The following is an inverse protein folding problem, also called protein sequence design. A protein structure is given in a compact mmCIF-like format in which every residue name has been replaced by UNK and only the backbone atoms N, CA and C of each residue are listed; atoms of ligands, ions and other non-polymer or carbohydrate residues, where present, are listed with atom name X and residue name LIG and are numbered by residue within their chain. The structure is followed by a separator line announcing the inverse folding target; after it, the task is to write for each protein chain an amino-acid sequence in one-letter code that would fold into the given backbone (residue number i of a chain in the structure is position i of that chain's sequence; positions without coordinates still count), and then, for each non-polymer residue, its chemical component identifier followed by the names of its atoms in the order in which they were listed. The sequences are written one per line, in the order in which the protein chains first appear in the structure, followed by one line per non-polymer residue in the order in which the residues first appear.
data_IF_609384662027
#
_entry.id   IF_609384662027
#
_cell.length_a   1.000
_cell.length_b   1.000
_cell.length_c   1.000
_cell.angle_alpha   90.00
_cell.angle_beta   90.00
_cell.angle_gamma   90.00
#
_symmetry.space_group_name_H-M   'P 1'
#
loop_
_entity.id
_entity.type
_entity.pdbx_description
1 polymer ?
#
# COMPACT_ATOMS: atom_id res chain seq x y z
N UNK A 1 -13.27 -4.53 6.42
CA UNK A 1 -12.80 -4.27 7.75
C UNK A 1 -13.65 -4.21 9.37
N UNK A 2 -13.54 -5.14 10.22
CA UNK A 2 -14.04 -4.72 11.55
C UNK A 2 -13.90 -3.72 12.60
N UNK A 3 -14.90 -2.93 13.01
CA UNK A 3 -14.63 -1.57 13.43
C UNK A 3 -13.51 -2.22 14.46
N UNK A 4 -13.09 -2.70 15.04
CA UNK A 4 -12.13 -2.93 16.16
C UNK A 4 -10.75 -2.64 15.61
N UNK A 5 -10.54 -3.49 14.17
CA UNK A 5 -9.51 -3.81 13.86
C UNK A 5 -9.07 -2.14 12.95
N UNK A 6 -10.24 -1.72 12.35
CA UNK A 6 -10.15 -0.07 11.83
C UNK A 6 -9.67 0.87 13.05
N UNK A 7 -10.63 0.73 14.40
CA UNK A 7 -9.71 1.88 15.20
C UNK A 7 -8.37 1.71 14.98
N UNK A 8 -7.98 0.62 15.51
CA UNK A 8 -6.50 -0.17 15.90
C UNK A 8 -5.60 0.85 14.98
N UNK A 9 -5.90 0.31 13.54
CA UNK A 9 -5.35 0.27 11.88
C UNK A 9 -5.28 2.28 11.89
N UNK A 10 -6.13 2.58 12.43
CA UNK A 10 -5.95 4.10 12.36
C UNK A 10 -5.12 4.81 13.29
N UNK A 11 -5.45 4.52 14.33
CA UNK A 11 -4.34 4.72 15.46
C UNK A 11 -2.92 4.46 15.11
N UNK A 12 -2.53 3.09 14.58
CA UNK A 12 -1.51 3.13 14.89
C UNK A 12 -0.73 3.68 13.41
N UNK A 13 -1.10 3.13 12.31
CA UNK A 13 -0.75 4.37 11.25
C UNK A 13 0.04 5.40 11.61
N UNK A 14 -1.23 6.09 12.41
CA UNK A 14 -1.08 7.86 12.71
C UNK A 14 -0.15 7.84 13.58
N UNK A 15 0.02 7.31 14.51
CA UNK A 15 1.37 7.25 15.74
C UNK A 15 2.49 7.12 15.15
N UNK A 16 2.50 6.06 14.50
CA UNK A 16 4.12 5.91 13.26
C UNK A 16 4.45 6.75 12.78
N UNK A 17 3.66 7.18 11.96
CA UNK A 17 3.81 8.20 11.20
C UNK A 17 4.18 9.93 11.94
N UNK A 18 3.79 10.12 12.94
CA UNK A 18 4.12 10.79 13.62
C UNK A 18 5.24 10.90 15.04
N UNK A 19 5.43 10.09 15.26
CA UNK A 19 6.53 9.56 16.27
C UNK A 19 7.82 9.32 15.46
N UNK A 20 7.75 8.90 14.33
CA UNK A 20 9.01 8.65 13.20
C UNK A 20 9.57 9.52 12.03
N UNK A 21 8.05 10.51 11.78
CA UNK A 21 8.17 11.36 10.69
C UNK A 21 8.45 10.84 9.21
N UNK A 22 8.03 9.32 9.36
CA UNK A 22 8.04 8.36 8.37
C UNK A 22 7.51 8.88 7.14
N UNK A 23 7.49 8.62 5.87
CA UNK A 23 6.67 8.95 4.48
C UNK A 23 5.77 7.85 4.91
N UNK A 24 4.49 8.11 4.26
CA UNK A 24 3.91 7.20 3.36
C UNK A 24 3.53 6.95 2.10
N UNK A 25 3.97 5.48 1.60
CA UNK A 25 3.07 5.62 0.02
C UNK A 25 2.30 4.11 -0.02
N UNK A 26 1.29 4.97 -0.97
CA UNK A 26 0.06 3.81 -1.87
C UNK A 26 -0.07 4.42 -3.20
N UNK A 27 -0.77 3.29 -3.80
CA UNK A 27 -1.17 3.92 -5.06
C UNK A 27 -1.77 4.93 -5.16
N UNK A 28 -2.50 5.79 -4.52
CA UNK A 28 -2.51 7.30 -4.64
C UNK A 28 -3.81 7.74 -5.25
N UNK A 29 -4.78 6.53 -5.24
CA UNK A 29 -6.54 6.57 -5.90
C UNK A 29 -7.15 6.37 -4.65
N UNK A 30 -8.51 7.38 -5.51
CA UNK A 30 -9.41 7.63 -4.02
C UNK A 30 -10.73 6.45 -3.83
N UNK A 31 -9.70 4.87 -3.60
CA UNK A 31 -10.58 3.50 -3.69
C UNK A 31 -9.73 2.82 -2.74
N UNK A 32 -10.71 1.76 -1.83
CA UNK A 32 -10.24 0.89 -0.94
C UNK A 32 -9.23 1.39 0.05
N UNK A 33 -7.95 0.66 0.26
CA UNK A 33 -7.12 1.20 1.63
C UNK A 33 -6.59 2.60 1.17
N UNK A 34 -6.29 2.92 0.23
CA UNK A 34 -5.56 4.33 -0.05
C UNK A 34 -6.40 5.62 0.35
N UNK A 35 -8.08 5.43 0.19
CA UNK A 35 -8.59 5.69 0.37
C UNK A 35 -8.89 6.49 2.36
N UNK A 36 -8.91 5.45 2.80
CA UNK A 36 -8.85 4.68 4.82
C UNK A 36 -7.25 6.00 4.59
N UNK A 37 -6.51 5.85 4.00
CA UNK A 37 -4.96 6.20 4.92
C UNK A 37 -5.23 7.47 4.34
N UNK A 38 -5.88 8.33 3.57
CA UNK A 38 -5.62 9.78 3.11
C UNK A 38 -6.79 10.32 4.34
N UNK A 39 -7.93 9.79 4.25
CA UNK A 39 -8.52 10.13 5.77
C UNK A 39 -7.92 10.30 6.79
N UNK A 40 -7.28 9.12 7.48
CA UNK A 40 -6.19 9.11 8.22
C UNK A 40 -5.10 10.11 8.78
N UNK A 41 -4.99 10.75 7.63
CA UNK A 41 -3.65 11.66 7.76
C UNK A 41 -4.29 12.81 7.61
N UNK A 42 -5.41 12.85 7.16
CA UNK A 42 -6.35 14.28 7.42
C UNK A 42 -6.56 14.40 8.44
N UNK A 43 -7.03 14.01 9.90
CA UNK A 43 -7.29 14.30 11.04
C UNK A 43 -5.57 14.05 11.93
N UNK A 44 -4.28 14.27 11.15
CA UNK A 44 -3.53 14.48 11.89
C UNK A 44 -3.67 16.26 12.84
N UNK A 45 -3.90 15.53 14.23
CA UNK A 45 -3.84 16.86 15.30
C UNK A 45 -2.46 17.73 14.91
N UNK A 46 -1.35 17.54 14.71
CA UNK A 46 -0.33 18.24 14.62
C UNK A 46 0.14 19.08 13.37
N UNK A 47 -0.78 19.81 12.65
CA UNK A 47 -0.51 20.92 11.73
C UNK A 47 0.88 21.19 11.52
N UNK A 48 1.60 21.26 12.59
CA UNK A 48 3.20 21.68 12.32
C UNK A 48 3.65 20.78 11.89
N UNK A 49 3.81 19.42 11.60
CA UNK A 49 4.24 18.26 11.31
C UNK A 49 3.41 17.45 10.31
N UNK A 50 3.34 18.13 9.34
CA UNK A 50 2.51 17.24 7.79
C UNK A 50 3.23 16.12 7.81
N UNK A 51 2.79 15.08 7.69
CA UNK A 51 2.91 13.72 7.36
C UNK A 51 3.23 13.60 5.65
N UNK A 52 3.93 13.38 5.21
CA UNK A 52 4.24 13.00 3.50
C UNK A 52 3.75 11.70 3.14
N UNK A 53 2.63 12.32 2.08
CA UNK A 53 1.64 11.19 1.71
C UNK A 53 2.08 11.21 0.19
N UNK A 54 2.56 10.21 -0.31
CA UNK A 54 3.00 10.19 -1.78
C UNK A 54 1.92 9.08 -2.63
N UNK A 55 1.63 9.08 -3.87
CA UNK A 55 0.83 8.15 -4.37
C UNK A 55 1.06 7.69 -5.44
N UNK A 56 1.58 6.66 -6.15
CA UNK A 56 2.32 6.11 -7.21
C UNK A 56 1.37 5.46 -8.00
N UNK A 57 0.48 6.33 -8.78
CA UNK A 57 -0.39 5.66 -9.72
C UNK A 57 0.05 5.28 -11.11
N UNK A 58 -0.71 4.50 -11.34
CA UNK A 58 -0.70 4.13 -13.17
C UNK A 58 -1.81 4.88 -13.74
N UNK A 59 -0.60 6.00 -14.45
CA UNK A 59 -1.96 6.90 -15.55
C UNK A 59 -2.72 6.49 -16.53
N UNK A 60 -2.54 5.40 -16.54
CA UNK A 60 -4.10 4.49 -17.54
C UNK A 60 -5.33 4.57 -16.63
N UNK A 61 -5.13 4.73 -15.46
CA UNK A 61 -6.07 4.35 -14.80
C UNK A 61 -6.52 5.85 -13.46
N UNK A 62 -5.74 7.42 -13.85
CA UNK A 62 -6.34 7.80 -13.01
C UNK A 62 -7.80 8.51 -14.17
N UNK A 63 -8.92 8.92 -13.32
CA UNK A 63 -10.10 8.96 -14.25
C UNK A 63 -10.26 10.97 -14.09
N UNK A 64 -10.11 11.65 -15.23
CA UNK A 64 -10.24 12.97 -15.32
C UNK A 64 -8.41 13.05 -15.41
N UNK A 65 -7.50 12.01 -16.33
CA UNK A 65 -6.15 12.51 -16.32
C UNK A 65 -5.85 13.40 -17.16
N UNK A 66 -7.07 13.67 -18.46
CA UNK A 66 -6.67 14.77 -19.37
C UNK A 66 -6.49 16.17 -18.55
N UNK A 67 -7.35 16.42 -17.76
CA UNK A 67 -7.29 18.05 -17.15
C UNK A 67 -6.12 18.15 -16.65
N UNK A 68 -4.84 17.02 -16.33
CA UNK A 68 -3.69 17.01 -15.61
C UNK A 68 -2.52 17.39 -17.11
N UNK A 69 -3.01 16.66 -17.96
CA UNK A 69 -1.86 16.72 -19.10
C UNK A 69 -1.69 18.52 -19.88
N UNK A 70 -1.15 19.39 -18.91
CA UNK A 70 -0.52 20.43 -19.09
C UNK A 70 0.65 20.68 -18.08
N UNK A 71 1.44 21.35 -19.24
CA UNK A 71 3.05 21.62 -18.53
C UNK A 71 3.58 22.62 -17.73
N UNK A 72 3.79 22.98 -16.97
CA UNK A 72 4.27 23.88 -16.54
C UNK A 72 3.03 25.02 -15.45
N UNK A 73 2.49 24.60 -15.71
CA UNK A 73 0.94 25.19 -14.67
C UNK A 73 0.04 24.58 -13.99
N UNK A 74 -0.67 25.52 -13.19
CA UNK A 74 -1.24 24.90 -11.83
C UNK A 74 -2.33 24.38 -12.56
N UNK A 75 -3.11 23.25 -12.18
CA UNK A 75 -4.46 22.94 -12.91
C UNK A 75 -5.15 22.38 -11.94
N UNK A 76 -6.60 22.47 -12.05
CA UNK A 76 -7.72 22.48 -11.14
C UNK A 76 -8.53 20.63 -11.41
N UNK A 77 -7.65 19.82 -10.77
CA UNK A 77 -8.65 18.35 -10.67
C UNK A 77 -9.61 18.42 -9.82
N UNK A 78 -11.03 18.63 -10.40
CA UNK A 78 -12.38 17.67 -9.75
C UNK A 78 -12.04 16.31 -10.48
N UNK A 79 -13.04 15.92 -9.39
CA UNK A 79 -13.11 14.06 -9.40
C UNK A 79 -14.22 13.90 -10.87
N UNK A 80 -14.19 13.49 -11.70
CA UNK A 80 -15.00 13.29 -12.39
C UNK A 80 -16.38 12.39 -11.61
N UNK A 81 -17.79 12.74 -12.46
CA UNK A 81 -18.95 12.36 -11.89
C UNK A 81 -19.26 11.19 -12.73
N UNK A 82 -18.78 10.22 -13.66
CA UNK A 82 -18.64 9.34 -14.76
C UNK A 82 -17.79 8.65 -13.23
N UNK A 83 -18.30 6.92 -13.25
CA UNK A 83 -17.71 6.28 -13.00
C UNK A 83 -17.16 5.27 -14.26
N UNK A 84 -16.09 5.27 -14.41
CA UNK A 84 -15.37 4.39 -15.70
C UNK A 84 -14.92 3.31 -15.45
N UNK A 85 -15.34 2.22 -15.57
CA UNK A 85 -14.88 0.47 -15.11
C UNK A 85 -13.04 0.58 -15.45
N UNK A 86 -12.21 0.16 -14.60
CA UNK A 86 -10.74 0.76 -14.65
C UNK A 86 -9.81 1.95 -14.31
N UNK A 87 -10.96 3.06 -14.08
CA UNK A 87 -10.27 4.13 -13.46
C UNK A 87 -10.92 4.42 -11.90
N UNK A 88 -9.92 5.43 -11.28
CA UNK A 88 -10.54 5.88 -10.52
C UNK A 88 -9.95 7.17 -10.46
N UNK A 89 -10.59 8.00 -9.25
CA UNK A 89 -10.37 9.36 -9.26
C UNK A 89 -9.08 9.55 -8.05
N UNK A 90 -8.26 10.48 -8.41
CA UNK A 90 -6.89 10.82 -7.43
C UNK A 90 -7.62 10.76 -6.34
N UNK A 91 -6.73 10.77 -4.73
CA UNK A 91 -6.91 10.69 -3.63
C UNK A 91 -6.91 12.27 -2.77
N UNK A 92 -7.64 12.98 -2.60
CA UNK A 92 -7.43 14.72 -2.41
C UNK A 92 -6.48 14.71 -1.14
N UNK A 93 -6.05 13.32 -0.19
CA UNK A 93 -5.46 13.88 1.39
C UNK A 93 -4.17 13.56 0.67
N UNK A 94 -3.36 13.18 -0.47
CA UNK A 94 -1.83 12.89 -0.95
C UNK A 94 -1.53 14.04 -0.88
N UNK A 95 0.09 14.31 -0.32
CA UNK A 95 0.65 15.69 -0.52
C UNK A 95 1.80 15.33 -1.95
N UNK A 96 1.61 14.30 -2.68
CA UNK A 96 2.66 14.39 -3.88
C UNK A 96 2.07 13.01 -4.58
N UNK A 97 2.14 13.16 -6.19
CA UNK A 97 1.61 12.02 -6.75
C UNK A 97 2.91 11.72 -7.86
N UNK A 98 2.88 10.81 -8.26
CA UNK A 98 4.09 9.76 -9.29
C UNK A 98 3.08 9.13 -9.90
N UNK A 99 3.09 9.30 -11.57
CA UNK A 99 2.24 8.81 -12.19
C UNK A 99 3.37 8.14 -13.18
N UNK A 100 2.73 7.10 -13.44
CA UNK A 100 3.66 5.45 -14.54
C UNK A 100 2.81 5.42 -15.46
N UNK A 101 3.30 5.56 -16.43
CA UNK A 101 2.68 5.52 -17.85
C UNK A 101 3.24 4.50 -18.79
N UNK A 102 2.78 3.59 -19.53
CA UNK A 102 3.62 2.44 -20.11
C UNK A 102 2.56 2.82 -21.52
N UNK A 103 1.77 3.93 -21.52
CA UNK A 103 0.93 3.72 -22.90
C UNK A 103 -0.86 2.93 -22.84
N UNK A 104 -0.52 2.00 -21.85
CA UNK A 104 -1.91 1.36 -21.57
C UNK A 104 -2.88 1.69 -20.68
N UNK A 105 -4.08 1.72 -20.76
CA UNK A 105 -5.56 2.37 -20.52
C UNK A 105 -6.21 1.21 -19.43
N UNK A 106 -6.54 1.24 -18.46
CA UNK A 106 -7.34 0.80 -17.60
C UNK A 106 -6.67 -0.56 -17.05
N UNK A 107 -5.18 -0.51 -17.35
CA UNK A 107 -4.81 -1.42 -16.66
C UNK A 107 -3.91 -1.42 -15.19
N UNK A 108 -4.41 -1.66 -14.26
CA UNK A 108 -3.86 -1.57 -12.96
C UNK A 108 -2.83 -2.30 -12.96
N UNK A 109 -1.42 -2.08 -12.47
CA UNK A 109 -0.76 -2.79 -11.88
C UNK A 109 0.72 -2.54 -12.39
N UNK A 110 0.65 -1.23 -13.41
CA UNK A 110 1.68 -0.60 -13.98
C UNK A 110 2.94 -0.49 -13.34
N UNK A 111 2.32 0.20 -12.12
CA UNK A 111 3.30 0.83 -10.76
C UNK A 111 4.19 -0.08 -10.10
N UNK A 112 4.04 -1.10 -10.13
CA UNK A 112 4.56 -2.09 -9.12
C UNK A 112 6.02 -2.44 -9.06
N UNK A 113 6.63 -2.62 -10.62
CA UNK A 113 8.49 -2.54 -10.92
C UNK A 113 8.52 -1.61 -10.45
N UNK A 114 7.84 -0.41 -11.58
CA UNK A 114 8.72 1.06 -10.70
C UNK A 114 8.71 1.35 -9.40
N UNK A 115 7.85 1.32 -8.46
CA UNK A 115 7.73 0.80 -6.97
C UNK A 115 8.61 0.48 -6.01
N UNK A 116 8.80 -0.95 -7.05
CA UNK A 116 9.78 -1.93 -6.53
C UNK A 116 11.04 -0.98 -6.52
N UNK A 117 11.50 -0.92 -7.58
CA UNK A 117 12.90 -0.21 -7.48
C UNK A 117 12.66 0.56 -6.72
N UNK A 118 12.33 1.78 -6.52
CA UNK A 118 11.97 2.88 -6.09
C UNK A 118 12.78 2.71 -4.26
N UNK A 119 11.54 1.65 -3.87
CA UNK A 119 11.61 1.40 -2.44
C UNK A 119 12.48 0.20 -2.06
N UNK A 120 13.64 -0.34 -3.02
CA UNK A 120 14.61 -0.82 -2.86
C UNK A 120 16.12 0.45 -3.07
N UNK A 121 15.83 1.23 -3.81
CA UNK A 121 16.94 2.51 -3.86
C UNK A 121 16.96 3.18 -2.39
N UNK A 122 15.93 3.45 -2.44
CA UNK A 122 15.63 3.69 -0.97
C UNK A 122 15.74 3.44 0.40
N UNK A 123 15.77 2.04 0.21
CA UNK A 123 16.24 0.78 1.56
C UNK A 123 17.64 1.15 2.14
N UNK A 124 18.94 1.67 1.71
CA UNK A 124 19.97 1.88 1.88
C UNK A 124 20.02 3.45 1.65
N UNK A 125 20.03 4.08 2.65
CA UNK A 125 20.15 4.13 4.03
C UNK A 125 18.57 4.12 4.83
N UNK A 126 17.71 4.78 4.13
CA UNK A 126 15.91 4.56 4.79
C UNK A 126 15.76 3.70 5.26
N UNK A 127 15.03 2.67 6.30
CA UNK A 127 14.75 1.50 6.22
C UNK A 127 13.30 1.65 5.79
N UNK A 128 12.59 0.69 5.55
CA UNK A 128 11.26 0.46 4.56
C UNK A 128 10.77 -0.49 5.02
N UNK A 129 9.41 -0.78 5.23
CA UNK A 129 8.52 -1.47 5.57
C UNK A 129 7.27 -1.60 4.60
N UNK A 130 7.09 -2.80 4.08
CA UNK A 130 5.41 -3.07 3.68
C UNK A 130 4.37 -3.25 4.62
N UNK A 131 3.54 -2.40 4.38
CA UNK A 131 2.15 -2.88 5.65
C UNK A 131 0.99 -3.04 4.28
N UNK A 132 0.37 -4.63 4.65
CA UNK A 132 -0.45 -5.09 4.08
C UNK A 132 -1.68 -4.97 4.34
N UNK A 133 -3.14 -5.01 4.22
CA UNK A 133 -3.83 -4.66 4.50
C UNK A 133 -4.83 -4.84 3.25
N UNK A 134 -5.59 -6.05 3.85
CA UNK A 134 -6.69 -6.50 2.37
C UNK A 134 -5.85 -7.06 1.34
N UNK A 135 -6.34 -6.46 0.07
CA UNK A 135 -5.56 -6.42 -1.13
C UNK A 135 -6.12 -7.66 -2.27
N UNK A 136 -6.01 -7.49 -3.22
CA UNK A 136 -6.45 -8.33 -4.47
C UNK A 136 -4.77 -9.01 -5.44
N UNK A 137 -5.41 -9.43 -6.23
CA UNK A 137 -4.17 -10.06 -7.34
C UNK A 137 -2.84 -9.52 -7.23
N UNK A 138 -3.00 -8.23 -7.26
CA UNK A 138 -1.43 -7.53 -7.71
C UNK A 138 -0.93 -7.39 -6.47
N UNK A 139 -1.62 -7.46 -5.00
CA UNK A 139 -0.88 -7.29 -3.93
C UNK A 139 -0.05 -8.51 -3.58
N UNK A 140 0.15 -9.26 -4.75
CA UNK A 140 0.30 -10.52 -4.11
C UNK A 140 1.62 -10.35 -4.67
N UNK A 141 1.54 -9.92 -6.08
CA UNK A 141 2.69 -9.42 -7.04
C UNK A 141 3.79 -8.17 -6.36
N UNK A 142 3.16 -7.90 -5.97
CA UNK A 142 3.62 -6.30 -5.10
C UNK A 142 4.49 -6.87 -3.71
N UNK A 143 3.96 -7.82 -2.77
CA UNK A 143 4.49 -8.53 -1.89
C UNK A 143 5.59 -9.43 -2.18
N UNK A 144 5.84 -9.83 -3.14
CA UNK A 144 6.88 -10.84 -3.81
C UNK A 144 7.73 -10.06 -4.21
N UNK A 145 7.30 -8.93 -4.90
CA UNK A 145 8.78 -7.94 -4.99
C UNK A 145 9.05 -7.51 -3.87
N UNK A 146 8.38 -7.08 -3.17
CA UNK A 146 9.17 -6.28 -1.47
C UNK A 146 9.56 -6.93 -0.81
N UNK A 147 9.23 -8.42 -0.23
CA UNK A 147 9.56 -9.45 0.53
C UNK A 147 10.66 -10.60 -0.09
N UNK A 148 10.76 -10.93 -1.52
CA UNK A 148 11.12 -11.75 -2.13
C UNK A 148 12.76 -10.97 -2.53
N UNK A 149 12.47 -10.12 -3.59
CA UNK A 149 13.43 -9.67 -4.80
C UNK A 149 14.18 -8.75 -4.06
N UNK A 150 13.64 -7.72 -2.51
CA UNK A 150 14.07 -6.45 -2.12
C UNK A 150 14.55 -6.77 -0.73
N UNK A 151 14.38 -8.02 -0.10
CA UNK A 151 14.58 -8.27 1.36
C UNK A 151 13.60 -7.14 2.53
N UNK A 152 12.70 -6.52 1.82
CA UNK A 152 11.64 -5.83 2.95
C UNK A 152 11.00 -6.16 3.42
N UNK A 153 11.34 -6.20 4.87
CA UNK A 153 9.84 -7.07 5.44
C UNK A 153 8.60 -6.37 5.23
N UNK A 154 7.47 -7.51 5.71
CA UNK A 154 6.05 -7.06 5.29
C UNK A 154 5.45 -7.06 6.81
N UNK A 155 4.67 -6.21 7.18
CA UNK A 155 3.39 -6.78 7.82
C UNK A 155 2.54 -7.07 7.24
N UNK A 156 1.57 -8.26 8.07
CA UNK A 156 0.43 -8.34 7.63
C UNK A 156 -1.06 -8.37 8.57
N UNK A 157 -1.83 -7.02 7.90
CA UNK A 157 -2.71 -7.05 9.21
C UNK A 157 -4.08 -8.04 9.25
N UNK A 158 -3.92 -9.08 9.57
CA UNK A 158 -5.05 -10.21 9.49
C UNK A 158 -6.25 -10.43 10.02
N UNK A 159 -7.18 -10.49 9.58
CA UNK A 159 -8.76 -10.42 10.10
C UNK A 159 -8.90 -9.13 8.64
N UNK A 160 -8.08 -8.48 8.15
CA UNK A 160 -8.69 -7.68 6.98
C UNK A 160 -9.67 -8.29 5.76
N UNK A 161 -9.25 -9.15 5.13
CA UNK A 161 -9.92 -10.61 4.49
C UNK A 161 -9.17 -10.44 2.94
N UNK A 162 -9.25 -11.22 2.13
CA UNK A 162 -9.10 -11.15 0.71
C UNK A 162 -7.53 -11.56 1.04
N UNK A 163 -6.25 -11.24 -0.09
CA UNK A 163 -5.43 -11.30 -0.27
C UNK A 163 -4.43 -11.23 1.08
N UNK A 164 -4.22 -10.44 2.15
CA UNK A 164 -4.34 -10.40 3.32
C UNK A 164 -4.23 -12.00 4.54
N UNK A 165 -5.50 -12.18 4.08
CA UNK A 165 -5.91 -13.28 5.00
C UNK A 165 -5.67 -14.82 4.57
N UNK A 166 -5.18 -14.39 3.43
CA UNK A 166 -4.49 -16.09 2.35
C UNK A 166 -3.17 -15.99 3.05
N UNK A 167 -2.20 -14.83 2.83
CA UNK A 167 -0.95 -15.10 3.18
C UNK A 167 -1.16 -15.12 4.95
N UNK A 168 -1.45 -14.83 5.64
CA UNK A 168 -1.77 -15.17 6.95
C UNK A 168 -2.46 -16.66 7.47
N UNK A 169 -2.92 -17.04 7.24
CA UNK A 169 -3.39 -18.81 6.89
C UNK A 169 -2.61 -19.17 6.34
N UNK A 170 -1.72 -19.20 4.94
CA UNK A 170 -0.76 -19.89 4.10
C UNK A 170 0.17 -19.52 5.68
N UNK A 171 0.86 -18.86 6.01
CA UNK A 171 1.81 -18.91 7.08
C UNK A 171 1.70 -19.49 8.30
N UNK A 172 0.35 -19.34 9.05
CA UNK A 172 -0.33 -20.74 10.42
C UNK A 172 0.03 -21.74 10.13
N UNK A 173 -0.13 -22.50 8.42
CA UNK A 173 -0.42 -24.09 8.44
C UNK A 173 1.17 -23.61 8.16
N UNK A 174 2.26 -23.11 7.68
CA UNK A 174 3.25 -23.16 7.26
C UNK A 174 3.98 -23.38 9.22
N UNK A 175 3.57 -22.47 9.71
CA UNK A 175 4.30 -22.72 10.87
C UNK A 175 3.93 -23.66 11.94
N UNK A 176 2.33 -24.34 12.07
CA UNK A 176 1.94 -25.77 12.43
C UNK A 176 3.16 -26.66 11.78
N UNK A 177 2.49 -27.00 10.62
CA UNK A 177 3.58 -27.78 9.80
C UNK A 177 5.18 -28.00 10.65
N UNK A 178 5.87 -26.69 10.63
CA UNK A 178 7.51 -26.36 10.99
C UNK A 178 7.19 -27.13 12.34
N UNK A 179 6.70 -26.31 13.60
CA UNK A 179 6.54 -27.29 14.75
C UNK A 179 6.13 -28.43 14.92
N UNK A 180 6.02 -29.04 14.14
CA UNK A 180 5.36 -30.99 14.07
C UNK A 180 6.10 -31.72 13.59
N UNK A 181 7.13 -31.24 12.79
CA UNK A 181 8.65 -31.92 12.78
C UNK A 181 9.39 -31.92 13.76
N UNK A 182 9.54 -30.64 13.94
CA UNK A 182 10.52 -30.05 14.82
C UNK A 182 10.17 -30.88 16.07
N UNK A 183 8.60 -31.34 16.57
CA UNK A 183 8.51 -32.39 17.87
C UNK A 183 8.61 -34.01 17.39
N UNK A 184 8.66 -34.10 15.96
CA UNK A 184 8.82 -35.62 15.30
C UNK A 184 10.29 -36.26 15.41
N UNK A 185 11.16 -35.13 15.34
CA UNK A 185 12.65 -35.19 14.98
C UNK A 185 13.14 -34.98 16.87
N UNK A 186 12.39 -35.03 18.08
CA UNK A 186 13.16 -34.85 19.60
C UNK A 186 12.56 -36.23 19.60
N UNK A 187 11.20 -36.88 19.10
CA UNK A 187 10.92 -37.85 19.83
C UNK A 187 11.50 -39.27 19.11
N UNK A 188 12.31 -39.08 17.97
CA UNK A 188 12.76 -40.21 17.37
C UNK A 188 14.10 -40.56 17.76
N UNK A 189 14.83 -39.39 18.69
CA UNK A 189 16.28 -39.75 19.03
C UNK A 189 16.07 -40.21 20.56
N UNK A 190 15.06 -40.86 21.06
CA UNK A 190 15.10 -41.87 22.62
C UNK A 190 14.92 -43.02 22.15
#
# INVERSE_FOLDING_TARGET
MKPRLLRAFRHGLLKVAQTTGAWIITGGMNTGIMKLVGEIVQINPDRSRPIPLIGIATWGCVSGRQHLDVRGSSVYYAKPRSNIRGEAPLEPNHTKFIFIDDGTERKYGREIAFRAQLEQAMSNPVPVVLLVVEGGPNTVRTVHEAVVENNIPAVFLEGTGRCCDLFAKAFHLYDEYRRNIESDDETSGL
#
